data_IF_359270585277
#
_entry.id   IF_359270585277
#
_cell.length_a   1.000
_cell.length_b   1.000
_cell.length_c   1.000
_cell.angle_alpha   90.00
_cell.angle_beta   90.00
_cell.angle_gamma   90.00
#
_symmetry.space_group_name_H-M   'P 1'
#
loop_
_entity.id
_entity.type
_entity.pdbx_description
1 polymer ?
#
# COMPACT_ATOMS: atom_id res chain seq x y z
N UNK A 1 54.07 -57.47 10.06
CA UNK A 1 53.73 -56.04 10.60
C UNK A 1 52.74 -55.32 9.38
N UNK A 2 51.43 -55.29 9.60
CA UNK A 2 50.63 -54.29 8.89
C UNK A 2 50.19 -53.04 9.68
N UNK A 3 50.61 -52.02 8.29
CA UNK A 3 50.29 -50.20 8.55
C UNK A 3 48.91 -50.56 7.55
N UNK A 4 47.75 -50.02 8.60
CA UNK A 4 46.77 -49.44 8.02
C UNK A 4 46.57 -47.76 8.23
N UNK A 5 46.21 -47.58 6.73
CA UNK A 5 45.78 -45.94 6.09
C UNK A 5 44.62 -45.87 6.69
N UNK A 6 44.31 -44.77 7.40
CA UNK A 6 43.14 -44.16 7.88
C UNK A 6 43.42 -43.22 6.60
N UNK A 7 42.07 -43.23 5.86
CA UNK A 7 41.57 -42.34 4.54
C UNK A 7 40.66 -41.52 5.58
N UNK A 8 40.93 -40.65 6.23
CA UNK A 8 39.69 -39.27 6.32
C UNK A 8 39.08 -38.72 5.19
N UNK A 9 37.87 -39.10 5.26
CA UNK A 9 37.19 -38.55 3.88
C UNK A 9 36.57 -37.22 4.46
N UNK A 10 37.16 -35.97 4.01
CA UNK A 10 36.83 -34.73 4.64
C UNK A 10 35.38 -34.12 3.68
N UNK A 11 34.32 -34.59 4.07
CA UNK A 11 32.79 -33.99 3.35
C UNK A 11 32.70 -33.09 3.66
N UNK A 12 33.23 -31.88 2.74
CA UNK A 12 32.75 -30.48 2.68
C UNK A 12 31.10 -30.31 2.46
N UNK A 13 30.49 -30.30 3.50
CA UNK A 13 29.42 -29.33 3.27
C UNK A 13 28.95 -28.16 3.01
N UNK A 14 28.75 -27.93 1.77
CA UNK A 14 29.06 -26.02 1.36
C UNK A 14 27.51 -26.23 1.65
N UNK A 15 27.24 -25.69 2.52
CA UNK A 15 25.78 -24.89 3.08
C UNK A 15 25.59 -23.53 1.83
N UNK A 16 24.88 -23.96 0.74
CA UNK A 16 24.14 -23.29 -0.27
C UNK A 16 23.34 -21.96 0.83
N UNK A 17 23.97 -21.14 1.14
CA UNK A 17 22.64 -20.06 1.86
C UNK A 17 21.94 -19.91 0.86
N UNK A 18 20.78 -19.78 0.18
CA UNK A 18 20.16 -19.62 -0.96
C UNK A 18 19.92 -18.30 -0.25
N UNK A 19 19.99 -16.71 -0.45
CA UNK A 19 19.77 -15.94 -0.32
C UNK A 19 18.26 -15.80 -1.02
N UNK A 20 17.17 -15.90 0.03
CA UNK A 20 15.78 -16.26 -1.03
C UNK A 20 15.17 -14.45 -0.85
N UNK A 21 15.46 -14.05 -1.87
CA UNK A 21 15.09 -12.31 -2.64
C UNK A 21 13.57 -12.71 -2.56
N UNK A 22 13.14 -11.90 -1.52
CA UNK A 22 11.02 -11.94 -1.38
C UNK A 22 10.89 -10.92 -2.78
N UNK A 23 10.27 -12.52 -3.79
CA UNK A 23 9.71 -11.92 -5.21
C UNK A 23 8.46 -10.99 -4.85
N UNK A 24 8.32 -10.02 -5.22
CA UNK A 24 7.54 -9.32 -5.75
C UNK A 24 6.17 -10.37 -6.45
N UNK A 25 4.82 -10.05 -5.36
CA UNK A 25 3.75 -10.80 -6.03
C UNK A 25 3.59 -10.55 -7.51
N UNK A 26 3.02 -10.98 -7.97
CA UNK A 26 2.50 -10.99 -9.26
C UNK A 26 0.87 -10.11 -9.01
N UNK A 27 0.79 -8.95 -9.48
CA UNK A 27 -0.68 -8.22 -9.18
C UNK A 27 -1.38 -7.71 -10.47
N UNK A 28 -2.51 -7.37 -10.72
CA UNK A 28 -3.42 -6.76 -11.74
C UNK A 28 -4.31 -5.73 -10.83
N UNK A 29 -4.30 -4.77 -11.95
CA UNK A 29 -4.79 -3.69 -11.72
C UNK A 29 -6.06 -3.62 -12.40
N UNK A 30 -6.86 -3.53 -11.54
CA UNK A 30 -8.77 -2.85 -12.03
C UNK A 30 -9.11 -1.61 -11.89
N UNK A 31 -10.17 -0.82 -12.57
CA UNK A 31 -10.70 0.14 -12.61
C UNK A 31 -12.76 -0.45 -12.57
N UNK A 32 -13.38 -0.08 -11.84
CA UNK A 32 -14.74 -0.54 -11.72
C UNK A 32 -15.37 1.16 -11.29
N UNK A 33 -16.69 1.79 -12.31
CA UNK A 33 -17.07 2.28 -12.12
C UNK A 33 -18.60 2.33 -11.64
N UNK A 34 -18.90 2.52 -9.98
CA UNK A 34 -19.97 1.85 -9.51
C UNK A 34 -21.06 3.18 -9.84
N UNK A 35 -22.46 2.06 -10.15
CA UNK A 35 -23.69 3.19 -10.55
C UNK A 35 -23.57 4.14 -9.21
N UNK A 36 -23.93 3.47 -8.10
CA UNK A 36 -24.75 4.20 -7.15
C UNK A 36 -23.77 4.17 -5.64
N UNK A 37 -22.76 4.73 -4.95
CA UNK A 37 -22.31 4.30 -3.83
C UNK A 37 -23.08 4.01 -2.82
N UNK A 38 -24.99 4.57 -2.74
CA UNK A 38 -25.46 4.81 -1.48
C UNK A 38 -26.40 3.32 -1.51
N UNK A 39 -26.39 3.03 -2.64
CA UNK A 39 -27.15 1.42 -2.75
C UNK A 39 -26.68 0.15 -1.80
N UNK A 40 -27.78 -0.12 -1.18
CA UNK A 40 -27.28 -1.44 -0.59
C UNK A 40 -27.02 -2.53 -1.37
N UNK A 41 -26.77 -2.62 -2.30
CA UNK A 41 -25.73 -3.60 -3.48
C UNK A 41 -25.39 -2.50 -4.77
N UNK A 42 -23.91 -2.82 -4.62
CA UNK A 42 -23.50 -1.84 -6.06
C UNK A 42 -23.66 -2.74 -7.25
N UNK A 43 -23.82 -1.81 -8.09
CA UNK A 43 -23.83 -2.79 -9.68
C UNK A 43 -22.62 -1.17 -10.35
N UNK A 44 -21.96 -2.22 -11.19
CA UNK A 44 -21.25 -1.50 -12.29
C UNK A 44 -21.45 -1.02 -13.61
N UNK A 45 -21.30 -0.19 -13.90
CA UNK A 45 -21.60 0.46 -15.14
C UNK A 45 -20.35 -0.15 -16.34
N UNK A 46 -19.04 -0.26 -15.86
CA UNK A 46 -17.63 -0.87 -16.08
C UNK A 46 -16.77 -1.22 -15.35
N UNK A 47 -16.14 -2.82 -15.78
CA UNK A 47 -15.04 -2.72 -14.97
C UNK A 47 -13.92 -3.19 -16.08
N UNK A 48 -12.59 -2.53 -15.96
CA UNK A 48 -11.53 -2.59 -16.78
C UNK A 48 -10.51 -3.13 -16.28
N UNK A 49 -9.93 -4.14 -17.22
CA UNK A 49 -8.72 -4.44 -16.74
C UNK A 49 -7.40 -3.28 -17.46
N UNK A 50 -6.63 -2.83 -15.97
CA UNK A 50 -6.02 -1.55 -16.47
C UNK A 50 -4.51 -2.13 -16.68
N UNK A 51 -3.88 -3.60 -16.42
CA UNK A 51 -2.77 -3.28 -16.04
C UNK A 51 -1.86 -4.90 -17.67
N UNK A 52 -3.11 -4.99 -18.38
CA UNK A 52 -2.61 -5.43 -19.54
C UNK A 52 -1.67 -5.76 -20.50
N UNK A 53 -0.68 -4.09 -20.59
CA UNK A 53 0.57 -4.16 -20.67
C UNK A 53 1.38 -5.18 -19.90
N UNK A 54 1.50 -5.05 -18.81
CA UNK A 54 2.22 -5.99 -17.73
C UNK A 54 1.65 -6.83 -17.15
N UNK A 55 0.92 -8.27 -17.87
CA UNK A 55 -0.11 -8.91 -17.16
C UNK A 55 0.26 -9.87 -15.95
N UNK A 56 1.81 -10.26 -16.11
CA UNK A 56 3.08 -10.83 -14.95
C UNK A 56 3.94 -10.25 -14.20
N UNK A 57 3.38 -9.18 -14.15
CA UNK A 57 4.37 -8.38 -13.59
C UNK A 57 3.66 -7.72 -12.11
N UNK A 58 4.95 -7.12 -11.51
CA UNK A 58 3.88 -6.11 -9.74
C UNK A 58 3.20 -4.97 -10.57
N UNK A 59 1.91 -4.99 -10.73
CA UNK A 59 0.97 -3.75 -10.41
C UNK A 59 0.02 -3.25 -9.06
N UNK A 60 0.51 -2.23 -8.52
CA UNK A 60 0.02 -2.26 -7.10
C UNK A 60 -0.02 -0.83 -6.70
N UNK A 61 -0.60 -0.83 -5.44
CA UNK A 61 -0.49 0.82 -5.00
C UNK A 61 -0.82 2.16 -5.80
N UNK A 62 -2.11 1.53 -6.27
CA UNK A 62 -2.69 2.79 -7.02
C UNK A 62 -3.11 3.58 -6.03
N UNK A 63 -3.12 5.32 -6.36
CA UNK A 63 -3.14 6.17 -5.96
C UNK A 63 -4.41 7.38 -7.71
N UNK A 64 -5.16 7.17 -7.26
CA UNK A 64 -6.26 7.85 -7.98
C UNK A 64 -5.81 9.70 -7.60
N UNK A 65 -5.83 10.31 -8.49
CA UNK A 65 -5.51 11.74 -8.62
C UNK A 65 -7.05 12.30 -8.54
N UNK A 66 -7.87 11.75 -10.02
CA UNK A 66 -9.22 12.15 -10.27
C UNK A 66 -9.85 10.98 -10.90
N UNK A 67 -10.75 11.24 -11.52
CA UNK A 67 -11.89 10.04 -12.10
C UNK A 67 -10.71 9.31 -13.02
N UNK A 68 -10.43 10.08 -13.95
CA UNK A 68 -9.23 9.74 -15.27
C UNK A 68 -7.73 9.49 -14.90
N UNK A 69 -7.29 10.09 -13.99
CA UNK A 69 -5.71 10.16 -13.27
C UNK A 69 -5.74 9.43 -12.44
N UNK A 70 -4.34 8.56 -12.47
CA UNK A 70 -4.05 7.73 -11.46
C UNK A 70 -2.38 7.34 -10.85
N UNK A 71 -1.66 7.31 -10.37
CA UNK A 71 0.21 6.58 -10.39
C UNK A 71 -0.38 5.39 -9.70
N UNK A 72 0.54 4.62 -10.05
CA UNK A 72 0.71 3.24 -9.75
C UNK A 72 2.33 2.85 -9.78
N UNK A 73 2.28 2.22 -8.51
CA UNK A 73 3.87 1.36 -8.66
C UNK A 73 3.82 0.09 -9.49
N UNK A 74 4.83 0.28 -10.50
CA UNK A 74 4.38 -0.74 -11.56
C UNK A 74 6.25 -1.37 -11.39
N UNK A 75 6.22 -2.63 -11.51
CA UNK A 75 7.34 -3.64 -12.52
C UNK A 75 7.29 -4.21 -13.36
N UNK A 76 7.79 -4.33 -14.61
CA UNK A 76 7.36 -5.10 -15.30
C UNK A 76 9.08 -5.93 -15.45
N UNK A 77 8.80 -6.87 -16.44
CA UNK A 77 9.43 -7.63 -16.97
C UNK A 77 10.90 -7.46 -17.31
N UNK A 78 10.99 -6.33 -17.52
CA UNK A 78 12.37 -5.44 -17.99
C UNK A 78 12.90 -4.66 -17.03
N UNK A 79 12.49 -4.32 -16.20
CA UNK A 79 13.12 -3.14 -14.98
C UNK A 79 13.49 -4.03 -13.72
N UNK A 80 14.50 -3.52 -13.19
CA UNK A 80 15.41 -4.31 -11.80
C UNK A 80 14.65 -3.93 -11.23
N UNK A 81 14.09 -2.79 -10.77
CA UNK A 81 13.52 -2.00 -10.13
C UNK A 81 11.46 -1.69 -10.16
N UNK A 82 10.96 -1.36 -8.70
CA UNK A 82 9.54 -0.87 -9.41
C UNK A 82 9.60 0.98 -9.58
N UNK A 83 9.03 0.97 -10.49
CA UNK A 83 9.15 2.64 -10.69
C UNK A 83 7.26 2.98 -10.63
N UNK A 84 7.25 4.39 -10.06
CA UNK A 84 5.84 5.35 -10.58
C UNK A 84 5.50 5.47 -11.91
N UNK A 85 4.36 4.90 -12.28
CA UNK A 85 3.55 5.07 -13.62
C UNK A 85 2.34 5.99 -13.54
N UNK A 86 2.63 7.43 -14.27
CA UNK A 86 1.32 7.67 -14.71
C UNK A 86 0.23 7.38 -15.34
N UNK A 87 -1.06 7.14 -15.45
CA UNK A 87 -2.29 6.50 -16.01
C UNK A 87 -2.74 7.89 -16.43
N UNK A 88 -3.24 8.39 -17.59
CA UNK A 88 -4.16 8.83 -18.39
C UNK A 88 -5.34 8.10 -18.96
N UNK A 89 -6.31 7.93 -18.27
CA UNK A 89 -7.67 6.69 -18.61
C UNK A 89 -8.30 7.49 -19.81
N UNK A 90 -8.20 8.31 -20.26
CA UNK A 90 -8.82 9.30 -21.37
C UNK A 90 -8.31 9.53 -22.40
N UNK A 91 -7.08 9.21 -22.88
CA UNK A 91 -6.33 8.66 -24.00
C UNK A 91 -5.62 7.00 -24.15
N UNK A 92 -6.41 7.06 -22.80
CA UNK A 92 -5.90 4.78 -22.67
C UNK A 92 -4.42 4.62 -22.77
N UNK A 93 -3.51 6.11 -22.05
CA UNK A 93 -2.06 5.61 -22.38
C UNK A 93 -1.28 5.80 -20.79
N UNK A 94 -0.35 5.37 -20.54
CA UNK A 94 0.64 5.31 -19.30
C UNK A 94 1.66 5.69 -19.88
N UNK A 95 2.48 6.29 -18.86
CA UNK A 95 4.19 6.81 -18.82
C UNK A 95 4.56 6.33 -17.45
N UNK A 96 6.23 6.11 -17.41
CA UNK A 96 6.73 5.96 -16.55
C UNK A 96 7.06 7.05 -15.96
N UNK A 97 6.76 7.89 -14.78
CA UNK A 97 7.11 9.17 -14.62
C UNK A 97 8.31 9.23 -13.91
N UNK A 98 8.69 8.99 -13.00
CA UNK A 98 10.04 8.68 -12.10
C UNK A 98 10.98 7.30 -12.46
N UNK A 99 12.76 7.45 -12.88
CA UNK A 99 12.94 6.99 -13.32
C UNK A 99 14.59 7.12 -12.30
N UNK A 100 14.89 6.36 -11.89
CA UNK A 100 16.34 6.56 -11.13
C UNK A 100 17.00 4.88 -10.69
N UNK A 101 18.12 4.93 -9.67
CA UNK A 101 18.79 3.77 -10.03
C UNK A 101 18.16 3.15 -8.57
N UNK A 102 16.95 3.61 -7.84
CA UNK A 102 16.62 2.74 -6.61
C UNK A 102 14.93 2.13 -6.91
N UNK A 103 14.23 1.74 -5.66
CA UNK A 103 12.95 1.21 -6.21
C UNK A 103 11.81 2.15 -5.57
N UNK A 104 10.75 2.38 -6.07
CA UNK A 104 9.99 3.50 -5.62
C UNK A 104 8.68 3.61 -5.67
N UNK A 105 7.77 3.38 -4.56
CA UNK A 105 6.92 2.81 -3.85
C UNK A 105 5.48 3.66 -3.45
N UNK A 106 4.69 3.57 -3.44
CA UNK A 106 3.36 4.03 -2.57
C UNK A 106 3.27 5.53 -3.43
N UNK A 107 3.15 5.66 -4.51
CA UNK A 107 3.05 7.42 -4.79
C UNK A 107 1.65 8.01 -4.08
N UNK A 108 1.91 9.26 -3.78
CA UNK A 108 1.01 10.62 -3.80
C UNK A 108 0.67 11.74 -3.99
N UNK A 109 -0.19 12.33 -4.21
CA UNK A 109 0.02 13.66 -4.29
C UNK A 109 0.15 14.34 -2.94
N UNK A 110 1.08 15.10 -2.60
CA UNK A 110 0.69 15.67 -1.44
C UNK A 110 -0.19 17.11 -0.96
N UNK A 111 -0.38 16.73 -0.30
CA UNK A 111 -1.78 18.29 -0.20
C UNK A 111 -0.74 19.13 0.33
N UNK A 112 -1.23 20.63 -0.08
CA UNK A 112 -0.69 21.60 0.31
C UNK A 112 0.74 21.90 -0.75
N UNK A 113 0.90 21.22 -1.59
CA UNK A 113 2.04 20.99 -2.67
C UNK A 113 1.26 20.42 -3.99
N UNK A 114 1.10 21.10 -4.31
CA UNK A 114 0.04 20.24 -5.72
C UNK A 114 0.99 19.98 -6.81
N UNK A 115 2.16 20.47 -6.81
CA UNK A 115 3.49 20.04 -8.08
C UNK A 115 4.64 19.16 -7.26
N UNK A 116 3.86 18.27 -6.20
CA UNK A 116 4.72 17.12 -5.81
C UNK A 116 4.52 15.50 -5.86
N UNK A 117 4.99 14.86 -5.88
CA UNK A 117 4.96 13.62 -6.11
C UNK A 117 5.26 12.76 -4.99
N UNK A 118 5.14 12.67 -3.88
CA UNK A 118 5.81 11.98 -2.77
C UNK A 118 5.63 10.41 -2.67
N UNK A 119 6.88 9.69 -2.67
CA UNK A 119 6.91 8.25 -2.38
C UNK A 119 7.76 7.76 -1.81
N UNK A 120 7.83 6.09 -1.51
CA UNK A 120 9.07 6.26 -0.97
C UNK A 120 10.26 5.25 -1.27
N UNK A 121 10.95 5.74 -1.66
CA UNK A 121 12.20 5.32 -2.14
C UNK A 121 13.19 4.89 -1.40
N UNK A 122 13.86 3.36 -2.45
CA UNK A 122 14.83 2.40 -1.74
C UNK A 122 15.65 2.57 -2.76
N UNK A 123 17.25 3.09 -1.76
CA UNK A 123 18.21 3.13 -3.30
C UNK A 123 18.74 1.62 -3.37
N UNK A 124 19.17 1.31 -4.62
CA UNK A 124 19.79 0.11 -5.04
C UNK A 124 20.72 -0.75 -3.78
N UNK A 125 21.99 0.18 -3.10
CA UNK A 125 22.79 -0.73 -2.53
C UNK A 125 22.71 -0.05 -1.30
N UNK A 126 21.16 0.23 -0.52
CA UNK A 126 21.23 1.00 0.90
C UNK A 126 19.63 -0.10 0.96
N UNK A 127 19.76 -0.63 2.44
CA UNK A 127 18.23 -0.99 2.59
C UNK A 127 17.61 0.44 3.57
N UNK A 128 17.99 1.50 3.33
CA UNK A 128 16.68 2.08 3.79
C UNK A 128 15.87 2.75 3.14
N UNK A 129 14.50 3.03 3.63
CA UNK A 129 13.53 3.67 2.63
C UNK A 129 13.14 5.09 3.76
N UNK A 130 13.29 5.69 2.87
CA UNK A 130 12.82 7.11 2.65
C UNK A 130 11.50 7.86 1.97
N UNK A 131 11.09 8.78 2.75
CA UNK A 131 10.47 9.87 2.09
C UNK A 131 10.63 10.72 1.45
N UNK A 132 10.68 10.31 -0.19
CA UNK A 132 10.82 11.49 -0.92
C UNK A 132 9.88 12.11 -1.80
N UNK A 133 9.97 13.07 -2.52
CA UNK A 133 9.52 14.18 -3.48
C UNK A 133 9.74 13.95 -4.73
N UNK A 134 9.50 14.29 -6.20
CA UNK A 134 9.54 14.47 -7.68
C UNK A 134 8.66 15.71 -7.66
N UNK A 135 8.46 15.95 -8.58
CA UNK A 135 8.06 17.45 -9.75
C UNK A 135 6.88 16.52 -10.21
N UNK A 136 6.05 16.30 -9.81
CA UNK A 136 4.31 16.54 -10.45
C UNK A 136 4.64 15.62 -12.21
N UNK A 137 5.24 16.64 -12.75
CA UNK A 137 4.96 16.86 -14.35
C UNK A 137 6.36 16.00 -14.99
N UNK A 138 7.51 16.51 -14.33
CA UNK A 138 8.67 16.05 -15.04
C UNK A 138 9.07 14.82 -14.07
N UNK A 139 8.84 14.21 -12.97
CA UNK A 139 9.40 13.05 -12.19
C UNK A 139 10.99 13.36 -11.92
N UNK A 140 11.30 14.86 -11.89
CA UNK A 140 12.89 14.92 -10.94
C UNK A 140 12.65 15.03 -9.96
N UNK A 141 13.52 14.63 -8.91
CA UNK A 141 14.21 14.83 -7.71
C UNK A 141 13.69 16.11 -7.23
N UNK A 142 13.28 16.22 -6.34
CA UNK A 142 13.15 17.75 -5.17
C UNK A 142 13.96 17.65 -4.53
N UNK A 143 13.10 16.83 -3.04
CA UNK A 143 14.17 17.21 -1.89
C UNK A 143 13.75 15.43 -1.09
N UNK A 144 14.04 15.42 -0.45
CA UNK A 144 13.76 14.39 1.02
C UNK A 144 12.84 14.91 1.66
N UNK A 145 11.91 14.27 1.83
CA UNK A 145 10.77 15.08 3.34
C UNK A 145 11.04 14.30 4.47
N UNK A 146 11.17 12.72 4.54
CA UNK A 146 11.53 12.20 5.65
C UNK A 146 12.91 11.67 5.34
N UNK A 147 14.16 11.90 6.34
CA UNK A 147 15.18 11.33 5.68
C UNK A 147 15.65 9.79 7.16
N UNK A 148 16.18 9.90 7.88
CA UNK A 148 16.34 8.79 8.47
C UNK A 148 15.22 8.73 9.89
N UNK A 149 14.29 8.00 9.20
CA UNK A 149 12.91 7.80 10.47
C UNK A 149 13.01 6.35 10.39
N UNK A 150 14.00 5.87 10.74
CA UNK A 150 13.24 4.09 10.02
C UNK A 150 13.46 3.51 8.77
N UNK A 151 12.52 2.56 8.32
CA UNK A 151 12.25 2.09 7.21
C UNK A 151 10.84 2.12 7.24
N UNK A 152 10.79 3.81 6.55
CA UNK A 152 9.51 4.24 6.21
C UNK A 152 8.60 3.13 4.96
N UNK A 153 7.19 2.08 5.15
CA UNK A 153 6.49 1.44 4.12
C UNK A 153 5.65 1.92 3.88
N UNK A 154 4.76 2.95 4.59
CA UNK A 154 3.76 3.57 4.26
C UNK A 154 3.42 5.26 4.90
N UNK A 155 2.75 5.57 4.26
CA UNK A 155 2.29 7.47 5.14
C UNK A 155 1.64 8.37 4.39
N UNK A 156 0.94 9.11 5.01
CA UNK A 156 -0.02 10.00 4.98
C UNK A 156 0.71 11.31 5.91
N UNK A 157 0.02 12.19 4.55
CA UNK A 157 0.27 14.01 4.98
C UNK A 157 -1.01 14.08 6.16
N UNK A 158 -0.16 14.99 7.21
CA UNK A 158 -1.41 15.26 8.20
C UNK A 158 -1.34 17.22 7.85
N UNK A 159 -0.67 17.33 7.12
CA UNK A 159 -0.77 19.11 6.79
C UNK A 159 0.97 19.34 7.52
N UNK A 160 1.14 21.05 7.79
CA UNK A 160 1.75 21.14 8.46
C UNK A 160 3.54 20.82 8.70
N UNK A 161 4.07 19.94 7.63
CA UNK A 161 5.05 19.43 7.84
C UNK A 161 4.63 17.97 8.87
N UNK A 162 4.03 17.45 8.63
CA UNK A 162 3.22 16.61 9.66
C UNK A 162 3.03 15.35 8.84
N UNK A 163 3.56 14.21 9.44
CA UNK A 163 3.27 12.97 8.32
C UNK A 163 2.97 11.82 9.57
N UNK A 164 2.11 10.80 9.41
CA UNK A 164 1.74 9.58 9.92
C UNK A 164 2.25 8.70 9.14
N UNK A 165 3.54 7.39 9.35
CA UNK A 165 4.11 6.82 8.82
C UNK A 165 3.68 5.04 9.53
N UNK A 166 4.11 4.32 8.43
CA UNK A 166 4.05 2.87 8.93
C UNK A 166 5.66 2.69 8.64
N UNK A 167 6.31 2.07 9.72
CA UNK A 167 7.79 1.87 10.32
C UNK A 167 7.92 0.33 10.10
N UNK A 168 8.66 0.24 9.02
CA UNK A 168 9.40 -1.27 9.55
C UNK A 168 10.10 -1.66 10.87
N UNK A 169 9.79 -2.70 11.39
CA UNK A 169 10.22 -2.94 12.67
C UNK A 169 10.07 -4.25 12.38
N UNK A 170 10.75 -5.10 14.07
CA UNK A 170 10.27 -6.15 14.24
C UNK A 170 9.02 -6.40 14.94
N UNK A 171 8.42 -5.19 15.23
CA UNK A 171 6.71 -5.22 15.42
C UNK A 171 6.37 -3.81 14.77
N UNK A 172 5.98 -3.60 13.90
CA UNK A 172 5.58 -3.09 12.61
C UNK A 172 5.19 -1.64 13.55
N UNK A 173 5.47 -0.50 13.47
CA UNK A 173 4.99 0.63 14.48
C UNK A 173 4.26 1.47 13.74
N UNK A 174 3.55 2.72 13.88
CA UNK A 174 2.75 3.48 13.71
C UNK A 174 2.92 4.81 14.23
N UNK A 175 4.21 5.93 13.69
CA UNK A 175 4.53 7.06 14.49
C UNK A 175 4.00 8.13 13.73
N UNK A 176 4.05 9.41 14.37
CA UNK A 176 3.89 10.90 13.67
C UNK A 176 5.58 11.11 13.65
N UNK A 177 5.74 11.47 12.45
CA UNK A 177 7.16 12.36 11.93
C UNK A 177 7.10 13.66 11.37
N UNK A 178 8.06 14.29 11.57
CA UNK A 178 7.64 15.76 11.29
C UNK A 178 9.31 16.50 10.41
N UNK A 179 8.88 16.79 9.17
CA UNK A 179 9.96 17.57 8.57
C UNK A 179 11.13 18.34 9.05
N UNK A 180 12.31 18.12 8.76
CA UNK A 180 13.48 18.46 9.77
C UNK A 180 13.53 17.98 11.20
N UNK A 181 12.98 16.78 11.49
CA UNK A 181 13.40 16.04 13.08
C UNK A 181 13.66 15.31 12.72
N UNK A 182 14.32 14.32 13.52
CA UNK A 182 14.77 13.06 13.74
C UNK A 182 14.31 12.48 14.50
N UNK A 183 13.39 12.88 15.73
CA UNK A 183 12.59 12.40 16.79
C UNK A 183 11.30 12.03 16.10
N UNK A 184 10.56 10.41 16.46
CA UNK A 184 8.93 10.24 15.91
C UNK A 184 8.36 9.93 17.15
N UNK A 185 7.00 10.17 17.25
CA UNK A 185 6.05 9.78 17.92
C UNK A 185 5.41 8.56 17.70
N UNK A 186 5.91 7.63 18.44
CA UNK A 186 5.35 6.02 18.15
C UNK A 186 3.90 6.23 19.37
N UNK A 187 2.81 5.70 18.32
CA UNK A 187 1.72 5.70 18.93
C UNK A 187 0.58 4.23 18.88
N UNK A 188 1.55 3.16 18.13
CA UNK A 188 0.99 2.23 18.25
C UNK A 188 1.81 1.04 17.31
N UNK A 189 2.07 -0.44 17.83
CA UNK A 189 2.44 -1.16 17.39
C UNK A 189 1.55 -2.30 16.77
N UNK A 190 2.70 -3.39 16.50
CA UNK A 190 1.14 -4.43 15.64
C UNK A 190 0.51 -3.90 14.77
N UNK A 191 0.74 -3.19 13.83
CA UNK A 191 -0.05 -2.59 13.18
C UNK A 191 -0.56 -3.45 11.76
N UNK A 192 -1.12 -3.27 10.83
CA UNK A 192 -1.39 -3.35 9.56
C UNK A 192 -0.94 -2.56 8.10
N UNK A 193 -0.46 -2.77 7.49
CA UNK A 193 0.51 -1.69 6.70
C UNK A 193 -1.15 -0.69 5.90
N UNK A 194 -2.30 -1.07 5.95
CA UNK A 194 -3.08 0.07 5.32
C UNK A 194 -3.60 0.90 6.70
N UNK A 195 -3.68 2.48 6.42
CA UNK A 195 -4.38 3.24 7.51
C UNK A 195 -4.55 4.44 6.72
N UNK A 196 -5.54 5.11 7.16
CA UNK A 196 -6.20 6.65 6.39
C UNK A 196 -6.00 7.81 7.67
N UNK A 197 -5.73 9.29 7.08
CA UNK A 197 -5.99 10.05 8.12
C UNK A 197 -7.16 10.39 7.59
N UNK A 198 -8.00 10.78 8.24
CA UNK A 198 -9.69 11.60 7.85
C UNK A 198 -9.85 12.72 8.14
N UNK A 199 -8.89 13.33 9.00
CA UNK A 199 -8.93 14.91 9.40
C UNK A 199 -7.23 14.83 9.89
N UNK A 200 -6.43 15.82 10.25
CA UNK A 200 -5.36 16.26 10.46
C UNK A 200 -5.57 15.72 11.84
N UNK A 201 -6.61 15.75 13.04
CA UNK A 201 -6.49 14.90 13.99
C UNK A 201 -7.09 13.43 14.17
N UNK A 202 -7.09 12.59 13.19
CA UNK A 202 -7.54 11.44 13.17
C UNK A 202 -7.29 10.51 12.14
N UNK A 203 -6.78 9.43 12.75
CA UNK A 203 -5.97 8.54 11.81
C UNK A 203 -7.41 7.12 11.93
N UNK A 204 -7.40 6.38 11.08
CA UNK A 204 -8.02 4.80 11.07
C UNK A 204 -6.94 3.87 10.15
N UNK A 205 -6.62 2.66 11.31
CA UNK A 205 -6.26 1.95 11.17
C UNK A 205 -6.00 0.82 11.61
N UNK A 206 -5.44 -0.52 10.77
CA UNK A 206 -5.66 -1.69 11.49
C UNK A 206 -4.91 -2.02 12.26
N UNK A 207 -5.18 -2.71 13.66
CA UNK A 207 -4.05 -2.91 14.73
C UNK A 207 -4.48 -4.83 14.68
N UNK A 208 -3.14 -5.52 14.57
CA UNK A 208 -3.21 -7.17 14.73
C UNK A 208 -2.85 -7.28 16.02
N UNK A 209 -4.01 -7.49 16.80
CA UNK A 209 -3.90 -7.91 18.04
C UNK A 209 -3.47 -8.99 18.47
N UNK A 210 -3.82 -10.00 18.25
CA UNK A 210 -3.66 -11.68 17.36
C UNK A 210 -3.26 -12.05 16.01
N UNK A 211 -2.89 -13.07 15.69
CA UNK A 211 -2.25 -13.32 14.80
C UNK A 211 -4.10 -13.70 13.72
N UNK A 212 -5.14 -14.01 14.16
CA UNK A 212 -6.49 -14.27 13.62
C UNK A 212 -7.32 -13.38 14.17
N UNK A 213 -7.08 -12.11 15.31
CA UNK A 213 -7.85 -11.12 15.52
C UNK A 213 -7.02 -9.90 14.98
N UNK A 214 -7.82 -8.80 14.09
CA UNK A 214 -7.25 -7.41 13.48
C UNK A 214 -8.40 -6.84 14.09
N UNK A 215 -8.36 -5.57 14.55
CA UNK A 215 -9.03 -4.86 14.52
C UNK A 215 -8.66 -3.58 13.96
N UNK A 216 -10.13 -2.48 13.52
CA UNK A 216 -9.96 -1.59 12.89
C UNK A 216 -10.33 -0.05 14.30
N UNK A 217 -9.28 0.69 13.87
CA UNK A 217 -9.09 1.45 14.86
C UNK A 217 -9.17 2.62 14.45
N UNK A 218 -9.73 4.30 15.21
CA UNK A 218 -9.01 5.25 15.00
C UNK A 218 -8.46 5.69 16.16
N UNK A 219 -7.48 6.94 16.04
CA UNK A 219 -6.89 7.71 16.82
C UNK A 219 -6.94 8.47 17.07
N UNK A 220 -7.14 9.63 17.67
CA UNK A 220 -6.98 10.78 17.89
C UNK A 220 -5.92 11.49 18.78
N UNK A 221 -5.11 12.41 17.63
CA UNK A 221 -3.81 13.05 17.80
C UNK A 221 -4.10 14.00 18.97
N UNK A 222 -4.91 14.91 18.80
CA UNK A 222 -5.10 16.14 20.19
C UNK A 222 -5.44 15.18 21.64
N UNK A 223 -6.14 14.08 21.74
CA UNK A 223 -7.06 13.46 22.23
C UNK A 223 -5.97 12.32 22.92
N UNK A 224 -5.14 12.30 22.23
CA UNK A 224 -4.58 11.01 22.22
C UNK A 224 -4.90 9.65 23.01
N UNK A 225 -6.51 9.76 22.11
CA UNK A 225 -7.42 8.59 22.49
C UNK A 225 -7.44 7.20 21.10
N UNK A 226 -7.23 6.36 21.81
CA UNK A 226 -7.82 5.19 20.78
C UNK A 226 -9.16 4.51 20.84
N UNK A 227 -9.96 4.55 19.89
CA UNK A 227 -11.01 3.69 19.82
C UNK A 227 -11.14 2.65 18.85
N UNK A 228 -11.58 1.56 19.09
CA UNK A 228 -12.11 0.52 18.52
C UNK A 228 -13.49 1.08 17.63
N UNK A 229 -13.25 0.51 16.39
CA UNK A 229 -14.49 0.65 15.43
C UNK A 229 -14.99 -0.26 15.16
N UNK A 230 -14.51 -1.48 14.78
CA UNK A 230 -15.10 -2.99 14.26
C UNK A 230 -14.13 -4.25 14.46
N UNK A 231 -14.07 -5.39 14.19
CA UNK A 231 -13.41 -6.63 13.66
C UNK A 231 -12.89 -6.14 12.41
N UNK A 232 -12.04 -6.96 11.80
CA UNK A 232 -11.81 -6.67 10.67
C UNK A 232 -12.39 -8.49 10.26
N UNK A 233 -12.56 -8.23 8.90
CA UNK A 233 -12.68 -9.71 8.49
C UNK A 233 -11.40 -10.50 8.42
N UNK A 234 -11.65 -12.25 8.34
CA UNK A 234 -10.83 -13.02 8.69
C UNK A 234 -9.23 -12.18 7.52
N UNK A 235 -7.92 -12.32 8.01
CA UNK A 235 -6.92 -12.08 6.95
C UNK A 235 -7.18 -10.33 5.74
N UNK A 236 -7.78 -9.18 6.49
CA UNK A 236 -8.13 -8.53 5.49
C UNK A 236 -7.38 -7.54 6.58
N UNK A 237 -6.77 -6.95 5.92
CA UNK A 237 -5.72 -5.63 5.90
C UNK A 237 -5.81 -4.49 5.56
N UNK A 238 -6.44 -3.93 4.19
CA UNK A 238 -6.27 -2.92 3.48
C UNK A 238 -7.81 -2.66 3.71
N UNK A 239 -8.57 -1.34 3.39
CA UNK A 239 -9.52 -0.81 3.57
C UNK A 239 -9.23 0.44 2.69
N UNK A 240 -10.43 1.17 2.73
CA UNK A 240 -10.51 2.66 2.13
C UNK A 240 -11.55 3.26 2.78
N UNK A 241 -11.90 4.53 3.05
CA UNK A 241 -12.58 4.87 3.65
C UNK A 241 -13.36 6.25 2.82
N UNK A 242 -14.58 6.32 2.58
CA UNK A 242 -15.47 7.15 1.72
C UNK A 242 -15.78 8.69 2.48
N UNK A 243 -15.76 9.33 1.73
CA UNK A 243 -16.35 10.48 2.18
C UNK A 243 -17.43 10.94 3.06
N UNK A 244 -18.42 10.09 3.31
CA UNK A 244 -19.38 9.86 4.46
C UNK A 244 -18.78 9.22 5.57
N UNK A 245 -17.59 9.10 5.84
CA UNK A 245 -16.87 8.06 6.53
C UNK A 245 -17.56 6.42 7.17
N UNK A 246 -18.11 5.98 5.85
CA UNK A 246 -18.00 4.74 5.02
C UNK A 246 -17.04 4.45 5.53
N UNK A 247 -16.71 2.59 5.45
CA UNK A 247 -15.56 2.03 5.19
C UNK A 247 -15.91 0.87 4.09
N UNK A 248 -14.69 0.51 3.51
CA UNK A 248 -14.72 -0.63 2.07
C UNK A 248 -13.64 -1.25 2.84
N UNK A 249 -13.92 -2.72 2.90
CA UNK A 249 -12.50 -3.54 2.58
C UNK A 249 -13.34 -4.54 1.29
N UNK A 250 -11.84 -5.53 1.31
CA UNK A 250 -12.34 -6.76 -0.04
C UNK A 250 -11.60 -7.67 0.93
N UNK A 251 -12.32 -8.86 0.72
CA UNK A 251 -12.59 -10.12 1.65
C UNK A 251 -11.91 -11.17 0.17
N UNK A 252 -11.09 -11.78 -0.68
CA UNK A 252 -11.56 -12.36 -2.00
C UNK A 252 -12.17 -11.86 -2.84
N UNK A 253 -13.17 -11.94 -3.20
CA UNK A 253 -14.04 -11.41 -4.43
C UNK A 253 -15.03 -10.66 -4.07
N UNK A 254 -15.18 -10.29 -2.61
CA UNK A 254 -16.47 -9.61 -2.14
C UNK A 254 -15.95 -8.09 -1.34
N UNK A 255 -16.73 -7.29 -1.95
CA UNK A 255 -16.65 -5.85 -1.41
C UNK A 255 -17.10 -5.87 -0.44
N UNK A 256 -16.72 -5.68 0.88
CA UNK A 256 -17.75 -5.43 2.59
C UNK A 256 -17.73 -3.69 2.40
N UNK A 257 -18.68 -3.34 3.19
CA UNK A 257 -19.23 -1.82 3.27
C UNK A 257 -19.45 -2.09 5.22
N UNK A 258 -18.60 -1.20 5.83
CA UNK A 258 -18.96 -0.74 7.37
C UNK A 258 -19.99 0.52 7.97
N UNK A 259 -20.72 0.15 7.80
CA UNK A 259 -21.37 1.80 7.68
C UNK A 259 -20.79 2.62 9.55
N UNK A 260 -20.65 4.18 9.31
CA UNK A 260 -20.69 4.93 10.77
C UNK A 260 -21.34 4.09 11.98
N UNK A 261 -20.69 3.90 12.99
CA UNK A 261 -21.46 3.54 14.12
C UNK A 261 -21.83 1.66 14.18
N UNK A 262 -21.31 1.38 12.98
CA UNK A 262 -21.85 -0.09 13.18
C UNK A 262 -20.26 -1.21 13.12
N UNK A 263 -20.73 -2.16 14.30
CA UNK A 263 -19.97 -3.38 13.97
C UNK A 263 -19.91 -4.46 13.25
N UNK A 264 -20.91 -4.17 12.25
CA UNK A 264 -21.20 -5.53 11.48
C UNK A 264 -20.78 -5.23 9.92
N UNK A 265 -19.87 -5.60 9.11
CA UNK A 265 -19.69 -5.72 8.05
C UNK A 265 -20.64 -6.30 6.91
N UNK A 266 -21.12 -5.18 6.09
CA UNK A 266 -22.15 -6.23 4.72
C UNK A 266 -21.30 -5.73 3.47
N UNK A 267 -21.83 -7.13 2.90
CA UNK A 267 -21.55 -7.30 1.51
C UNK A 267 -22.44 -6.49 0.62
N UNK A 268 -21.88 -6.03 -0.08
CA UNK A 268 -22.19 -4.98 -1.18
C UNK A 268 -22.06 -5.01 -2.78
N UNK A 269 -20.66 -5.83 -3.03
CA UNK A 269 -20.63 -6.57 -3.97
C UNK A 269 -19.90 -8.06 -3.88
N UNK A 270 -20.45 -8.46 -5.34
CA UNK A 270 -19.47 -9.81 -5.42
C UNK A 270 -18.51 -10.09 -6.90
N UNK A 271 -17.76 -9.94 -7.32
CA UNK A 271 -17.12 -10.07 -8.26
C UNK A 271 -16.83 -11.04 -8.73
N UNK A 272 -16.54 -12.34 -8.02
CA UNK A 272 -16.60 -13.63 -8.53
C UNK A 272 -17.17 -14.18 -9.76
N UNK A 273 -18.53 -13.89 -10.15
CA UNK A 273 -19.16 -14.25 -11.40
C UNK A 273 -18.43 -13.42 -12.54
N UNK A 274 -17.65 -12.28 -12.47
CA UNK A 274 -16.56 -11.87 -13.21
C UNK A 274 -15.28 -12.40 -13.78
N UNK A 275 -15.14 -13.54 -12.46
CA UNK A 275 -13.58 -14.34 -12.42
C UNK A 275 -12.68 -13.34 -11.59
N UNK A 276 -12.88 -12.63 -10.86
CA UNK A 276 -12.19 -11.09 -10.20
C UNK A 276 -11.86 -12.11 -8.61
N UNK A 277 -10.80 -12.81 -8.11
CA UNK A 277 -10.54 -13.09 -6.57
C UNK A 277 -9.33 -12.00 -6.66
N UNK A 278 -9.30 -12.84 -5.26
CA UNK A 278 -7.97 -11.84 -4.54
C UNK A 278 -7.71 -10.53 -4.16
N UNK A 279 -8.36 -9.79 -4.38
CA UNK A 279 -8.68 -8.61 -4.23
C UNK A 279 -7.94 -7.67 -2.61
N UNK A 280 -6.82 -7.28 -2.80
CA UNK A 280 -6.30 -6.99 -1.26
C UNK A 280 -5.56 -5.86 -1.35
N UNK A 281 -6.18 -5.34 -2.05
CA UNK A 281 -6.02 -2.84 -2.03
C UNK A 281 -7.00 -2.40 -2.90
N UNK A 282 -7.66 -1.81 -2.26
CA UNK A 282 -8.81 -0.35 -2.63
C UNK A 282 -8.70 0.34 -2.94
N UNK A 283 -8.54 1.48 -3.86
CA UNK A 283 -8.64 2.82 -3.91
C UNK A 283 -9.42 3.79 -4.45
N UNK A 284 -10.50 4.40 -3.93
CA UNK A 284 -12.00 4.57 -4.20
C UNK A 284 -11.10 6.35 -4.37
N UNK A 285 -12.28 6.97 -5.90
CA UNK A 285 -12.16 8.80 -6.08
C UNK A 285 -13.42 8.46 -6.20
N UNK A 286 -14.58 9.42 -5.76
CA UNK A 286 -16.09 9.37 -5.85
C UNK A 286 -17.04 7.81 -6.27
N UNK A 287 -17.14 7.12 -7.15
CA UNK A 287 -17.50 6.53 -7.75
C UNK A 287 -16.48 5.50 -8.34
N UNK A 288 -15.45 6.02 -8.67
CA UNK A 288 -14.03 5.13 -9.60
C UNK A 288 -13.68 4.45 -8.05
N UNK A 289 -13.77 3.29 -8.62
CA UNK A 289 -12.86 2.11 -7.35
C UNK A 289 -11.69 1.45 -8.34
N UNK A 290 -10.50 2.08 -7.84
CA UNK A 290 -9.24 1.09 -8.98
C UNK A 290 -8.71 0.16 -7.68
N UNK A 291 -8.91 -1.04 -8.02
CA UNK A 291 -8.44 -2.50 -7.35
C UNK A 291 -7.68 -2.89 -7.51
N UNK A 292 -6.66 -3.78 -6.77
CA UNK A 292 -5.58 -5.06 -7.28
C UNK A 292 -6.11 -5.86 -6.65
N UNK A 293 -6.02 -7.38 -7.29
CA UNK A 293 -5.96 -8.34 -7.37
C UNK A 293 -4.37 -8.78 -7.55
N UNK A 294 -4.33 -9.95 -6.41
CA UNK A 294 -2.91 -11.16 -6.37
C UNK A 294 -3.16 -12.54 -6.74
N UNK A 295 -2.22 -12.43 -7.97
CA UNK A 295 -2.05 -13.73 -8.63
C UNK A 295 -0.81 -14.56 -7.84
N UNK A 296 -2.08 -16.10 -7.59
CA UNK A 296 -1.45 -16.80 -6.42
C UNK A 296 -0.56 -17.95 -6.80
#
# INVERSE_FOLDING_TARGET
MNHFLFFKSFLCCLLFYQISVAQLPTCNLYKADIQDLNASKWHFNKISFLSNFNPNGYNNQPFQIDENHFLATIKTNQEESTEIYSFDLIKGNYTRLITNSGSDYSPRINTGMNDEITCIHVPKDDSTQKLVAYDKYTGVFKRTVLGDQGKIGYYRNLGKNKWVCFILDDQNIMAICEENRLSRRVFAANIGRTFEATSADEIIFVHKILNDKWLLKSYSLSKEKLITIAEMPKNVEDFAVLENNRIICAQDSRILQLEPGSQNWKEVADLSPLGIRNINRLNLYKNSLIFVTVIP
#
